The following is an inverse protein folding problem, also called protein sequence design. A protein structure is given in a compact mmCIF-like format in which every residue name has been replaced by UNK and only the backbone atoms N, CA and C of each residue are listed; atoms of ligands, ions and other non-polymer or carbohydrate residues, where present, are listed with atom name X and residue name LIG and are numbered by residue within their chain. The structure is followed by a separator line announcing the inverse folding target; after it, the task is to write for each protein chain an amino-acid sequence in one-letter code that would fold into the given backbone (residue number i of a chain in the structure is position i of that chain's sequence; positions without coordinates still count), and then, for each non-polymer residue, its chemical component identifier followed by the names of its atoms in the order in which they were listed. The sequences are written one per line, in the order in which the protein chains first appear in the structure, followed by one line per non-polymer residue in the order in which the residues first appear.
data_IF_739606146479
#
_entry.id   IF_739606146479
#
_cell.length_a   1.000
_cell.length_b   1.000
_cell.length_c   1.000
_cell.angle_alpha   90.00
_cell.angle_beta   90.00
_cell.angle_gamma   90.00
#
_symmetry.space_group_name_H-M   'P 1'
#
loop_
_entity.id
_entity.type
_entity.pdbx_description
1 polymer ?
#
# COMPACT_ATOMS: atom_id res chain seq x y z
N UNK A 1 56.77 -10.67 16.58
CA UNK A 1 57.62 -9.50 16.96
C UNK A 1 58.87 -9.36 16.36
N UNK A 2 59.56 -8.59 15.58
CA UNK A 2 60.73 -8.44 14.99
C UNK A 2 61.46 -7.39 16.04
N UNK A 3 62.49 -7.39 16.27
CA UNK A 3 63.60 -6.11 16.41
C UNK A 3 64.32 -5.91 15.64
N UNK A 4 64.90 -4.58 15.25
CA UNK A 4 65.40 -3.93 14.44
C UNK A 4 66.97 -4.35 14.43
N UNK A 5 67.53 -5.36 14.13
CA UNK A 5 68.74 -5.63 14.29
C UNK A 5 70.16 -4.70 14.60
N UNK A 6 69.74 -3.12 13.97
CA UNK A 6 70.75 -2.23 13.87
C UNK A 6 70.54 -0.85 15.45
N UNK A 7 69.64 -0.69 15.97
CA UNK A 7 68.79 0.43 16.79
C UNK A 7 68.32 -0.62 18.02
N UNK A 8 68.14 -2.10 17.92
CA UNK A 8 67.38 -2.44 19.72
C UNK A 8 66.05 -2.23 19.48
N UNK A 9 65.36 -1.51 18.22
CA UNK A 9 64.06 -1.26 18.59
C UNK A 9 63.16 -1.86 18.61
N UNK A 10 61.79 -2.46 19.67
CA UNK A 10 61.05 -2.91 19.11
C UNK A 10 60.30 -2.73 17.72
N UNK A 11 59.85 -3.91 16.97
CA UNK A 11 58.87 -3.24 15.85
C UNK A 11 57.38 -4.03 16.06
N UNK A 12 56.48 -2.98 15.13
CA UNK A 12 55.22 -3.55 15.02
C UNK A 12 54.92 -4.61 14.49
N UNK A 13 54.16 -5.05 14.66
CA UNK A 13 53.84 -6.62 13.61
C UNK A 13 53.77 -6.33 12.27
N UNK A 14 54.58 -7.09 11.14
CA UNK A 14 54.14 -6.45 9.91
C UNK A 14 55.13 -5.48 9.25
N UNK A 15 55.85 -4.67 10.19
CA UNK A 15 56.63 -3.78 9.34
C UNK A 15 57.63 -4.27 8.63
N UNK A 16 57.92 -3.72 7.70
CA UNK A 16 59.33 -4.24 6.41
C UNK A 16 60.10 -3.62 6.26
N UNK A 17 60.29 -1.76 7.56
CA UNK A 17 61.64 -1.50 8.22
C UNK A 17 61.05 -0.62 9.21
N UNK A 18 62.41 -0.59 9.88
CA UNK A 18 62.52 0.13 11.02
C UNK A 18 62.71 1.69 10.57
N UNK A 19 61.62 2.33 11.58
CA UNK A 19 61.02 3.90 11.15
C UNK A 19 62.12 4.43 11.64
N UNK A 20 62.89 4.51 12.62
CA UNK A 20 63.79 4.99 13.54
C UNK A 20 65.04 5.43 12.75
N UNK A 21 65.71 4.11 12.09
CA UNK A 21 67.23 4.17 11.00
C UNK A 21 67.35 3.34 9.80
N UNK A 22 65.61 3.33 9.53
CA UNK A 22 65.75 3.11 7.94
C UNK A 22 66.10 1.47 7.24
N UNK A 23 66.18 0.60 8.58
CA UNK A 23 67.09 -0.51 8.59
C UNK A 23 65.96 -1.68 7.44
N UNK A 24 66.22 -2.46 7.20
CA UNK A 24 65.50 -3.24 6.29
C UNK A 24 65.05 -4.56 7.10
N UNK A 25 63.58 -5.28 7.90
CA UNK A 25 63.58 -6.20 8.53
C UNK A 25 63.75 -7.57 7.95
N UNK A 26 64.63 -8.08 9.08
CA UNK A 26 65.31 -9.71 8.03
C UNK A 26 64.27 -10.60 9.23
N UNK A 27 63.16 -11.22 8.45
CA UNK A 27 62.50 -12.47 8.89
C UNK A 27 63.31 -13.51 8.31
N UNK A 28 63.28 -14.94 9.48
CA UNK A 28 64.02 -16.06 9.30
C UNK A 28 63.12 -16.10 8.22
N UNK A 29 63.44 -17.23 7.75
CA UNK A 29 63.37 -18.39 6.22
C UNK A 29 62.19 -19.16 6.69
N UNK A 30 60.54 -18.98 6.62
CA UNK A 30 59.11 -19.58 6.74
C UNK A 30 58.43 -19.07 7.81
N UNK A 31 59.02 -17.45 8.46
CA UNK A 31 58.09 -16.71 9.34
C UNK A 31 57.80 -15.46 8.81
N UNK A 32 56.70 -15.46 8.28
CA UNK A 32 55.38 -14.10 8.05
C UNK A 32 54.95 -13.79 9.04
N UNK A 33 55.09 -12.57 9.77
CA UNK A 33 54.46 -11.72 10.77
C UNK A 33 52.87 -11.45 9.88
N UNK A 34 51.72 -12.07 10.67
CA UNK A 34 50.75 -11.67 10.32
C UNK A 34 50.37 -10.04 10.35
N UNK A 35 49.55 -9.61 9.42
CA UNK A 35 49.22 -7.60 9.53
C UNK A 35 48.33 -8.28 10.72
N UNK A 36 48.11 -7.00 11.54
CA UNK A 36 47.51 -7.39 12.92
C UNK A 36 46.27 -6.57 12.49
N UNK A 37 45.40 -6.95 12.88
CA UNK A 37 43.96 -6.55 12.77
C UNK A 37 43.71 -4.91 13.45
N UNK A 38 43.24 -4.39 12.71
CA UNK A 38 43.65 -2.59 12.84
C UNK A 38 42.94 -2.59 14.18
N UNK A 39 43.42 -1.66 14.83
CA UNK A 39 42.39 -1.39 16.67
C UNK A 39 41.24 -0.22 16.32
N UNK A 40 41.60 0.11 15.34
CA UNK A 40 40.55 1.16 14.98
C UNK A 40 39.27 0.61 14.13
N UNK A 41 38.21 1.05 14.33
CA UNK A 41 36.58 0.79 13.65
C UNK A 41 37.31 1.01 11.89
N UNK A 42 37.00 -0.08 11.11
CA UNK A 42 36.66 0.19 9.67
C UNK A 42 35.48 1.08 9.39
N UNK A 43 35.40 1.83 8.63
CA UNK A 43 34.27 2.34 8.05
C UNK A 43 33.39 1.71 7.55
N UNK A 44 32.05 2.13 8.32
CA UNK A 44 30.75 0.96 8.26
C UNK A 44 30.87 0.17 6.85
N UNK A 45 30.43 -0.83 6.35
CA UNK A 45 30.11 -0.36 4.70
C UNK A 45 28.84 0.32 4.30
N UNK A 46 28.86 1.23 2.74
CA UNK A 46 27.64 1.89 2.79
C UNK A 46 26.66 1.61 2.94
N UNK A 47 25.55 2.13 3.63
CA UNK A 47 24.30 1.94 4.37
C UNK A 47 23.38 1.51 2.74
N UNK A 48 23.25 0.44 2.12
CA UNK A 48 23.07 -0.40 1.14
C UNK A 48 22.75 -1.45 0.46
N UNK A 49 23.04 -2.08 1.35
CA UNK A 49 23.26 -3.45 1.00
C UNK A 49 21.55 -4.08 1.44
N UNK A 50 20.58 -3.59 0.02
CA UNK A 50 19.24 -3.94 0.09
C UNK A 50 18.93 -5.00 0.67
N UNK A 51 19.22 -5.95 1.85
CA UNK A 51 18.79 -7.12 2.42
C UNK A 51 17.07 -6.70 3.37
N UNK A 52 16.70 -8.02 3.65
CA UNK A 52 15.81 -7.81 4.70
C UNK A 52 16.30 -7.80 5.96
N UNK A 53 15.64 -6.39 6.68
CA UNK A 53 16.88 -6.59 8.22
C UNK A 53 16.33 -7.50 8.74
N UNK A 54 17.40 -8.53 9.85
CA UNK A 54 17.14 -9.61 11.05
C UNK A 54 15.59 -9.76 11.19
N UNK A 55 15.32 -8.57 11.80
CA UNK A 55 14.10 -8.06 12.44
C UNK A 55 13.02 -8.62 11.53
N UNK A 56 13.03 -8.02 10.35
CA UNK A 56 11.75 -8.49 9.40
C UNK A 56 11.73 -9.87 8.59
N UNK A 57 12.95 -10.58 8.72
CA UNK A 57 13.12 -12.01 8.10
C UNK A 57 12.47 -12.71 9.31
N UNK A 58 13.19 -12.26 10.56
CA UNK A 58 12.67 -13.57 11.82
C UNK A 58 10.79 -13.26 11.74
N UNK A 59 10.36 -11.62 11.59
CA UNK A 59 8.74 -11.47 11.92
C UNK A 59 8.54 -12.37 10.65
N UNK A 60 8.69 -12.51 9.15
CA UNK A 60 8.68 -13.27 8.24
C UNK A 60 7.92 -14.92 8.27
N UNK A 61 9.16 -15.51 9.47
CA UNK A 61 9.44 -16.85 9.45
C UNK A 61 8.64 -16.92 10.82
N UNK A 62 8.32 -16.61 11.30
CA UNK A 62 7.28 -16.72 12.68
C UNK A 62 5.90 -16.14 12.14
N UNK A 63 5.56 -15.50 10.72
CA UNK A 63 4.02 -15.13 10.16
C UNK A 63 3.93 -16.56 9.28
N UNK A 64 5.34 -17.20 8.87
CA UNK A 64 5.45 -18.37 8.15
C UNK A 64 5.01 -19.87 8.71
N UNK A 65 5.62 -19.77 9.80
CA UNK A 65 5.24 -21.10 11.01
C UNK A 65 3.78 -20.86 11.53
N UNK A 66 3.32 -20.03 12.18
CA UNK A 66 2.03 -19.72 12.71
C UNK A 66 0.93 -19.85 11.13
N UNK A 67 1.24 -19.54 10.17
CA UNK A 67 0.38 -20.02 9.49
C UNK A 67 0.25 -21.93 9.15
N UNK A 68 1.54 -22.70 8.86
CA UNK A 68 1.72 -23.63 9.03
C UNK A 68 0.86 -24.22 9.81
N UNK A 69 0.75 -24.32 11.65
CA UNK A 69 0.11 -24.35 12.33
C UNK A 69 -1.30 -24.29 11.93
N UNK A 70 -1.70 -22.85 11.99
CA UNK A 70 -3.41 -22.76 11.89
C UNK A 70 -3.66 -23.41 10.57
N UNK A 71 -3.21 -23.33 9.37
CA UNK A 71 -3.89 -24.58 8.08
C UNK A 71 -3.82 -25.47 9.00
N UNK A 72 -2.81 -26.40 9.15
CA UNK A 72 -3.03 -27.78 9.65
C UNK A 72 -3.95 -27.86 10.85
N UNK A 73 -4.01 -27.06 11.82
CA UNK A 73 -4.96 -27.58 12.95
C UNK A 73 -6.36 -27.38 12.43
N UNK A 74 -6.83 -26.43 11.77
CA UNK A 74 -8.31 -25.75 10.57
C UNK A 74 -8.53 -27.02 10.04
N UNK A 75 -7.53 -27.44 9.40
CA UNK A 75 -7.61 -29.00 8.53
C UNK A 75 -8.33 -30.31 9.11
N UNK A 76 -7.34 -30.51 10.08
CA UNK A 76 -7.76 -31.23 11.13
C UNK A 76 -9.05 -31.29 11.67
N UNK A 77 -9.25 -30.31 12.29
CA UNK A 77 -10.54 -29.98 12.57
C UNK A 77 -11.49 -30.11 11.92
N UNK A 78 -11.90 -29.56 10.81
CA UNK A 78 -12.50 -30.34 9.46
C UNK A 78 -12.91 -31.53 8.75
N UNK A 79 -11.21 -32.26 9.43
CA UNK A 79 -11.88 -33.43 8.45
C UNK A 79 -12.18 -34.22 9.43
N UNK A 80 -11.90 -34.22 11.46
CA UNK A 80 -12.46 -34.85 12.39
C UNK A 80 -13.46 -34.44 12.20
N UNK A 81 -14.34 -33.10 12.59
CA UNK A 81 -15.72 -33.12 12.62
C UNK A 81 -16.07 -33.68 11.16
N UNK A 82 -15.86 -34.09 10.21
CA UNK A 82 -17.14 -34.63 9.05
C UNK A 82 -17.45 -33.37 8.32
N UNK A 83 -16.73 -32.19 8.37
CA UNK A 83 -17.53 -30.83 7.85
C UNK A 83 -16.19 -30.75 6.55
N UNK A 84 -16.22 -31.26 5.82
CA UNK A 84 -15.28 -30.75 4.83
C UNK A 84 -15.80 -29.80 3.28
N UNK A 85 -17.38 -29.67 3.66
CA UNK A 85 -17.79 -28.91 2.83
C UNK A 85 -17.16 -27.42 2.89
N UNK A 86 -17.28 -27.00 4.28
CA UNK A 86 -17.11 -25.72 4.72
C UNK A 86 -15.80 -25.66 4.92
N UNK A 87 -14.86 -25.96 4.60
CA UNK A 87 -13.26 -25.99 4.70
C UNK A 87 -13.26 -25.00 4.23
N UNK A 88 -13.29 -24.37 2.90
CA UNK A 88 -12.65 -23.66 1.93
C UNK A 88 -12.54 -22.33 2.63
N UNK A 89 -13.54 -21.57 3.35
CA UNK A 89 -13.94 -20.40 3.76
C UNK A 89 -12.39 -19.98 4.86
N UNK A 90 -12.84 -20.82 6.29
CA UNK A 90 -11.45 -20.51 6.90
C UNK A 90 -10.40 -20.66 6.56
N UNK A 91 -9.76 -22.11 6.00
CA UNK A 91 -8.51 -21.81 4.99
C UNK A 91 -8.00 -21.05 4.17
N UNK A 92 -8.73 -20.33 3.44
CA UNK A 92 -8.74 -19.01 2.38
C UNK A 92 -8.96 -17.70 3.07
N UNK A 93 -9.06 -17.43 4.39
CA UNK A 93 -9.04 -16.86 5.51
C UNK A 93 -7.82 -16.35 5.69
N UNK A 94 -7.42 -18.14 6.57
CA UNK A 94 -5.64 -17.50 7.06
C UNK A 94 -5.13 -17.62 5.81
N UNK A 95 -5.10 -18.01 4.63
CA UNK A 95 -4.40 -18.22 3.91
C UNK A 95 -4.06 -16.75 3.28
N UNK A 96 -4.99 -15.72 3.22
CA UNK A 96 -4.97 -14.22 2.48
C UNK A 96 -4.46 -13.35 3.56
N UNK A 97 -5.29 -13.65 4.83
CA UNK A 97 -4.44 -13.10 6.06
C UNK A 97 -2.51 -13.16 5.90
N UNK A 98 -2.39 -14.56 6.28
CA UNK A 98 -0.98 -14.74 5.89
C UNK A 98 0.06 -13.62 5.13
N UNK A 99 -0.53 -13.86 3.68
CA UNK A 99 -0.13 -12.78 2.66
C UNK A 99 -0.16 -11.98 2.58
N UNK A 100 -1.18 -11.31 3.26
CA UNK A 100 -1.59 -9.79 3.90
C UNK A 100 -0.11 -9.18 4.49
N UNK A 101 0.19 -10.02 5.38
CA UNK A 101 1.15 -9.82 6.18
C UNK A 101 2.56 -9.73 5.96
N UNK A 102 2.76 -11.05 5.21
CA UNK A 102 4.23 -11.01 4.61
C UNK A 102 4.28 -10.14 3.63
N UNK A 103 3.24 -9.68 2.98
CA UNK A 103 3.40 -8.47 2.09
C UNK A 103 3.86 -7.48 2.64
N UNK A 104 3.12 -7.01 3.80
CA UNK A 104 3.27 -5.82 4.59
C UNK A 104 4.92 -5.67 5.16
N UNK A 105 5.76 -7.29 5.25
CA UNK A 105 6.81 -6.64 5.96
C UNK A 105 8.10 -7.28 5.07
N UNK A 106 7.56 -8.05 4.02
CA UNK A 106 8.86 -8.22 2.60
C UNK A 106 9.50 -7.67 2.10
N UNK A 107 9.25 -5.73 2.41
CA UNK A 107 10.01 -4.59 1.35
C UNK A 107 9.80 -3.59 2.33
N UNK A 108 10.77 -2.50 1.96
CA UNK A 108 10.64 -1.39 2.09
C UNK A 108 9.44 -0.31 0.87
N UNK A 109 8.33 -0.72 0.88
CA UNK A 109 7.45 -0.30 0.06
C UNK A 109 7.21 1.21 0.38
N UNK A 110 7.23 1.98 -1.00
CA UNK A 110 6.25 3.19 -0.61
C UNK A 110 5.30 3.19 -0.21
N UNK A 111 4.48 4.31 0.21
CA UNK A 111 2.72 4.09 0.89
C UNK A 111 2.05 3.61 -0.38
N UNK A 112 2.23 3.88 -1.61
CA UNK A 112 1.59 3.85 -2.51
C UNK A 112 1.34 2.59 -2.88
N UNK A 113 2.66 1.49 -3.23
CA UNK A 113 2.79 0.15 -3.36
C UNK A 113 2.54 -0.77 -2.65
N UNK A 114 2.32 -0.13 -1.15
CA UNK A 114 1.64 -1.10 0.56
C UNK A 114 0.15 -1.16 -0.22
N UNK A 115 -0.06 0.28 -0.20
CA UNK A 115 -1.95 0.05 -0.06
C UNK A 115 -2.56 -0.28 -1.26
N UNK A 116 -1.59 -0.37 -2.20
CA UNK A 116 -2.47 -0.51 -3.83
C UNK A 116 -2.58 -2.05 -3.44
N UNK A 117 -1.21 -3.10 -3.08
CA UNK A 117 -0.97 -4.82 -2.55
C UNK A 117 -2.73 -4.97 -1.86
N UNK A 118 -2.51 -4.15 -0.60
CA UNK A 118 -3.63 -4.48 0.46
C UNK A 118 -5.22 -4.58 0.03
N UNK A 119 -4.96 -3.65 -0.81
CA UNK A 119 -6.47 -3.36 -1.97
C UNK A 119 -6.71 -4.22 -2.73
N UNK A 120 -5.68 -4.91 -3.51
CA UNK A 120 -5.68 -5.70 -4.20
C UNK A 120 -6.65 -6.91 -3.53
N UNK A 121 -5.30 -7.26 -2.88
CA UNK A 121 -5.40 -8.54 -1.75
C UNK A 121 -6.88 -8.64 -1.16
N UNK A 122 -7.71 -7.85 -0.50
CA UNK A 122 -8.67 -7.49 0.16
C UNK A 122 -9.81 -7.57 -1.27
N UNK A 123 -9.75 -6.90 -1.91
CA UNK A 123 -10.85 -7.38 -3.29
C UNK A 123 -10.51 -8.83 -3.53
N UNK A 124 -9.71 -9.44 -3.72
CA UNK A 124 -9.36 -10.95 -3.91
C UNK A 124 -10.05 -11.82 -2.62
N UNK A 125 -9.77 -11.50 -1.66
CA UNK A 125 -10.42 -11.92 -0.41
C UNK A 125 -11.80 -11.75 -0.35
N UNK A 126 -12.59 -10.50 -0.59
CA UNK A 126 -13.81 -10.82 -0.88
C UNK A 126 -14.51 -11.62 -1.88
N UNK A 127 -13.70 -11.39 -3.29
CA UNK A 127 -14.06 -12.52 -4.20
C UNK A 127 -14.12 -13.86 -3.64
N UNK A 128 -13.03 -14.20 -3.20
CA UNK A 128 -12.88 -15.37 -2.87
C UNK A 128 -14.09 -16.07 -1.98
N UNK A 129 -14.02 -15.66 -0.36
CA UNK A 129 -15.17 -15.66 0.28
C UNK A 129 -16.89 -15.87 -0.16
N UNK A 130 -17.23 -15.09 -1.60
CA UNK A 130 -18.37 -15.14 -2.27
C UNK A 130 -18.74 -16.47 -3.44
N UNK A 131 -17.25 -16.38 -3.99
CA UNK A 131 -16.70 -17.52 -4.52
C UNK A 131 -17.24 -18.71 -4.31
N UNK A 132 -16.98 -19.27 -2.65
CA UNK A 132 -17.14 -20.54 -2.43
C UNK A 132 -18.50 -21.00 -1.80
N UNK A 133 -19.72 -19.90 -2.00
CA UNK A 133 -21.06 -19.92 -2.06
C UNK A 133 -21.82 -20.46 -3.27
N UNK A 134 -20.94 -20.45 -4.20
CA UNK A 134 -20.93 -20.76 -5.78
C UNK A 134 -21.52 -19.23 -6.20
N UNK A 135 -22.18 -18.46 -5.79
CA UNK A 135 -23.30 -17.33 -6.42
C UNK A 135 -22.34 -16.19 -6.05
N UNK A 136 -21.55 -15.37 -6.99
CA UNK A 136 -21.36 -14.39 -6.65
C UNK A 136 -22.57 -13.06 -7.10
N UNK A 137 -22.72 -12.90 -5.71
CA UNK A 137 -23.70 -11.73 -5.61
C UNK A 137 -23.36 -10.39 -5.11
N UNK A 138 -22.68 -10.31 -3.82
CA UNK A 138 -22.29 -9.08 -3.10
C UNK A 138 -20.92 -8.69 -2.96
N UNK A 139 -19.88 -9.86 -3.72
CA UNK A 139 -18.87 -9.38 -3.85
C UNK A 139 -18.28 -8.56 -5.00
N UNK A 140 -19.25 -8.73 -6.29
CA UNK A 140 -19.12 -8.22 -7.03
C UNK A 140 -19.37 -6.47 -7.04
N UNK A 141 -20.35 -6.22 -5.69
CA UNK A 141 -20.88 -4.69 -5.65
C UNK A 141 -19.55 -4.41 -4.38
N UNK A 142 -18.91 -4.75 -3.73
CA UNK A 142 -18.02 -4.84 -2.46
C UNK A 142 -16.38 -4.79 -2.99
N UNK A 143 -16.02 -5.54 -4.18
CA UNK A 143 -14.84 -5.26 -4.40
C UNK A 143 -14.75 -3.96 -5.46
N UNK A 144 -15.08 -3.82 -6.41
CA UNK A 144 -15.18 -2.54 -6.78
C UNK A 144 -15.11 -1.53 -6.10
N UNK A 145 -15.88 -1.61 -5.34
CA UNK A 145 -15.89 -0.33 -3.76
C UNK A 145 -14.71 -0.30 -3.10
N UNK A 146 -14.28 -1.28 -3.20
CA UNK A 146 -12.26 -1.27 -2.66
C UNK A 146 -11.94 -0.47 -3.89
N UNK A 147 -11.64 -1.01 -4.99
CA UNK A 147 -11.26 0.04 -6.20
C UNK A 147 -11.46 1.63 -6.35
N UNK A 148 -12.97 2.21 -5.63
CA UNK A 148 -13.03 3.49 -5.92
C UNK A 148 -12.78 3.86 -4.68
N UNK A 149 -12.88 3.36 -3.52
CA UNK A 149 -11.92 3.87 -2.11
C UNK A 149 -10.42 4.06 -2.32
N UNK A 150 -9.29 3.38 -3.05
CA UNK A 150 -8.53 3.12 -3.77
C UNK A 150 -8.18 4.46 -4.75
N UNK A 151 -9.06 4.84 -5.45
CA UNK A 151 -9.31 5.93 -6.33
C UNK A 151 -9.02 7.69 -5.41
N UNK A 152 -10.05 7.19 -4.15
CA UNK A 152 -10.09 8.56 -3.43
C UNK A 152 -9.15 8.77 -2.51
N UNK A 153 -8.32 7.84 -2.46
CA UNK A 153 -7.38 7.81 -0.84
C UNK A 153 -6.12 7.63 -1.29
N UNK A 154 -5.76 6.54 -2.28
CA UNK A 154 -4.18 6.15 -2.26
C UNK A 154 -3.97 7.19 -3.99
N UNK A 155 -4.57 7.09 -4.88
CA UNK A 155 -4.35 7.67 -6.13
C UNK A 155 -4.26 8.99 -6.15
N UNK A 156 -4.12 10.03 -5.75
CA UNK A 156 -4.17 11.46 -5.07
C UNK A 156 -2.74 11.37 -4.76
N UNK A 157 -2.00 10.09 -4.15
CA UNK A 157 -0.93 10.27 -3.35
C UNK A 157 0.05 9.92 -4.45
N UNK A 158 0.02 10.24 -5.84
CA UNK A 158 1.09 9.86 -6.47
C UNK A 158 1.54 10.74 -7.07
N UNK A 159 2.68 11.17 -6.67
CA UNK A 159 3.46 12.39 -7.33
C UNK A 159 3.30 13.10 -8.91
N UNK A 160 3.08 12.32 -9.64
CA UNK A 160 2.54 12.59 -11.16
C UNK A 160 1.51 13.05 -11.04
N UNK A 161 0.19 12.98 -10.78
CA UNK A 161 -0.98 13.40 -10.55
C UNK A 161 -0.82 14.75 -9.78
N UNK A 162 0.05 15.36 -8.93
CA UNK A 162 -0.03 16.66 -8.87
C UNK A 162 0.34 17.97 -9.73
N UNK A 163 0.90 17.38 -10.66
CA UNK A 163 0.88 18.10 -11.87
C UNK A 163 -0.03 18.59 -12.74
N UNK A 164 -1.28 17.26 -13.06
CA UNK A 164 -2.21 17.43 -13.64
C UNK A 164 -3.71 17.27 -12.46
N UNK A 165 -4.08 18.21 -11.85
CA UNK A 165 -4.90 17.75 -10.72
C UNK A 165 -6.62 17.99 -11.72
N UNK A 166 -6.54 18.00 -13.18
CA UNK A 166 -7.78 18.11 -13.68
C UNK A 166 -8.15 16.66 -14.28
N UNK A 167 -7.26 16.21 -14.54
CA UNK A 167 -7.16 14.78 -15.51
C UNK A 167 -7.33 13.97 -14.27
N UNK A 168 -6.72 14.02 -13.04
CA UNK A 168 -7.29 13.40 -11.45
C UNK A 168 -8.45 13.77 -11.30
N UNK A 169 -9.85 14.66 -10.95
CA UNK A 169 -10.55 14.69 -10.71
C UNK A 169 -11.67 14.41 -12.27
N UNK A 170 -11.19 14.16 -13.40
CA UNK A 170 -11.86 13.29 -14.23
C UNK A 170 -12.21 11.86 -13.99
N UNK A 171 -10.97 11.36 -13.74
CA UNK A 171 -10.54 10.09 -13.47
C UNK A 171 -11.35 9.62 -12.42
N UNK A 172 -11.33 10.37 -11.33
CA UNK A 172 -12.22 9.72 -9.91
C UNK A 172 -13.75 10.19 -9.98
N UNK A 173 -13.90 10.91 -11.21
CA UNK A 173 -15.73 11.31 -11.58
C UNK A 173 -16.04 9.77 -12.38
N UNK A 174 -15.02 9.65 -13.14
CA UNK A 174 -15.41 8.36 -14.66
C UNK A 174 -15.49 7.26 -13.83
N UNK A 175 -14.63 6.93 -12.58
CA UNK A 175 -14.48 5.80 -11.76
C UNK A 175 -15.53 5.85 -11.06
N UNK A 176 -16.05 6.79 -10.18
CA UNK A 176 -17.83 6.74 -9.67
C UNK A 176 -18.62 6.64 -10.59
N UNK A 177 -19.03 7.25 -11.77
CA UNK A 177 -19.53 6.67 -12.71
C UNK A 177 -19.85 5.23 -13.06
N UNK A 178 -18.70 4.65 -13.13
CA UNK A 178 -18.09 3.22 -13.95
C UNK A 178 -18.81 2.22 -12.44
N UNK A 179 -18.50 3.02 -11.38
CA UNK A 179 -19.10 1.57 -10.44
C UNK A 179 -20.27 1.84 -10.44
N UNK A 180 -21.44 2.88 -10.02
CA UNK A 180 -22.56 2.98 -10.28
C UNK A 180 -23.36 2.41 -11.13
N UNK A 181 -22.53 2.40 -12.53
CA UNK A 181 -23.24 2.01 -13.98
C UNK A 181 -23.15 0.53 -13.36
N UNK A 182 -21.86 -0.23 -12.46
CA UNK A 182 -21.53 -1.46 -12.19
C UNK A 182 -22.47 -2.01 -11.16
N UNK A 183 -23.20 -1.21 -9.89
CA UNK A 183 -23.74 -1.71 -9.07
C UNK A 183 -25.48 -1.46 -9.50
N UNK A 184 -25.83 -0.83 -10.62
CA UNK A 184 -27.15 -0.93 -11.22
C UNK A 184 -27.17 -2.32 -12.30
N UNK A 185 -26.18 -2.64 -12.94
CA UNK A 185 -26.22 -3.99 -13.68
C UNK A 185 -26.58 -4.95 -12.73
N UNK A 186 -25.39 -5.18 -11.91
CA UNK A 186 -25.68 -6.66 -10.74
C UNK A 186 -26.67 -6.30 -10.48
N UNK A 187 -27.52 -5.29 -9.62
CA UNK A 187 -28.72 -5.51 -9.00
C UNK A 187 -29.63 -5.60 -9.66
N UNK A 188 -29.81 -5.03 -10.81
CA UNK A 188 -31.11 -4.83 -11.67
C UNK A 188 -30.93 -5.55 -13.07
N UNK A 189 -29.74 -6.06 -13.44
CA UNK A 189 -29.38 -6.93 -14.76
C UNK A 189 -29.37 -5.55 -16.09
N UNK A 190 -29.65 -4.48 -15.60
CA UNK A 190 -29.91 -3.54 -16.72
C UNK A 190 -29.74 -1.92 -16.29
N UNK A 191 -29.58 -1.06 -17.15
CA UNK A 191 -29.06 0.21 -16.79
C UNK A 191 -30.66 1.16 -16.39
N UNK A 192 -31.15 0.67 -15.35
CA UNK A 192 -32.60 1.35 -14.82
C UNK A 192 -32.41 2.99 -14.24
N UNK A 193 -32.38 2.79 -12.67
CA UNK A 193 -31.66 3.84 -11.95
C UNK A 193 -30.63 4.83 -12.69
N UNK A 194 -29.47 4.36 -13.21
CA UNK A 194 -28.16 4.64 -13.61
C UNK A 194 -28.31 6.40 -13.93
N UNK A 195 -28.91 5.72 -15.58
CA UNK A 195 -28.81 7.00 -16.55
C UNK A 195 -30.19 8.00 -15.57
N UNK A 196 -31.67 8.21 -15.60
CA UNK A 196 -32.14 8.67 -15.23
C UNK A 196 -31.77 9.36 -13.74
N UNK A 197 -31.24 8.97 -12.74
CA UNK A 197 -31.05 9.52 -11.04
C UNK A 197 -29.35 9.46 -11.40
N UNK A 198 -28.75 8.64 -11.34
CA UNK A 198 -27.45 8.48 -11.11
C UNK A 198 -26.34 9.63 -11.85
N UNK A 199 -26.61 9.76 -12.75
CA UNK A 199 -25.93 10.32 -13.96
C UNK A 199 -25.95 11.70 -13.96
N UNK A 200 -27.29 12.27 -13.66
CA UNK A 200 -28.08 13.86 -13.71
C UNK A 200 -27.44 14.45 -12.10
N UNK A 201 -27.60 13.33 -11.48
CA UNK A 201 -27.60 13.98 -9.98
C UNK A 201 -25.63 14.09 -9.80
N UNK A 202 -25.03 13.23 -9.90
CA UNK A 202 -23.70 13.38 -10.30
C UNK A 202 -22.75 14.67 -11.18
N UNK A 203 -23.62 14.66 -12.23
CA UNK A 203 -23.33 16.21 -13.37
C UNK A 203 -23.72 17.59 -12.57
N UNK A 204 -24.68 17.47 -11.73
CA UNK A 204 -24.95 18.37 -11.24
C UNK A 204 -23.72 18.43 -9.94
N UNK A 205 -23.88 17.77 -9.09
CA UNK A 205 -22.55 17.66 -8.34
C UNK A 205 -21.36 18.55 -8.35
N UNK A 206 -21.02 17.87 -9.81
CA UNK A 206 -19.64 18.17 -10.64
C UNK A 206 -19.58 19.66 -10.66
N UNK A 207 -20.85 19.92 -11.62
CA UNK A 207 -21.00 21.33 -11.93
C UNK A 207 -21.01 22.28 -10.74
N UNK A 208 -21.76 21.83 -9.64
CA UNK A 208 -21.69 22.65 -8.81
C UNK A 208 -20.71 23.33 -8.33
N UNK A 209 -19.75 21.87 -7.54
CA UNK A 209 -18.43 21.97 -7.38
C UNK A 209 -17.31 22.79 -8.26
N UNK A 210 -17.29 22.80 -9.38
CA UNK A 210 -16.34 23.63 -10.42
C UNK A 210 -17.16 24.89 -10.30
N UNK A 211 -18.19 25.40 -10.18
CA UNK A 211 -19.16 26.71 -10.23
C UNK A 211 -17.96 27.24 -8.86
N UNK A 212 -18.12 26.72 -7.71
CA UNK A 212 -18.21 27.05 -6.34
C UNK A 212 -16.61 26.82 -6.54
N UNK A 213 -15.70 26.03 -6.81
CA UNK A 213 -13.92 26.52 -7.10
C UNK A 213 -13.76 27.98 -7.86
N UNK A 214 -14.91 28.32 -9.01
CA UNK A 214 -14.26 28.71 -10.18
C UNK A 214 -14.73 30.83 -9.37
N UNK A 215 -15.85 30.40 -8.32
CA UNK A 215 -15.98 31.88 -8.20
C UNK A 215 -14.57 31.70 -6.72
N UNK A 216 -14.71 30.96 -6.17
CA UNK A 216 -13.22 30.93 -5.40
C UNK A 216 -12.19 31.65 -5.77
N UNK A 217 -11.47 30.75 -6.96
CA UNK A 217 -10.72 31.55 -8.04
C UNK A 217 -10.45 32.81 -8.64
N UNK A 218 -11.73 33.14 -8.60
CA UNK A 218 -11.55 34.64 -8.82
C UNK A 218 -12.27 35.87 -8.07
N UNK A 219 -12.05 35.40 -6.74
CA UNK A 219 -12.04 36.38 -5.37
C UNK A 219 -10.44 37.13 -5.49
N UNK A 220 -10.29 38.54 -5.47
CA UNK A 220 -9.65 39.87 -5.16
C UNK A 220 -8.69 39.26 -4.08
N UNK A 221 -9.35 38.97 -2.82
CA UNK A 221 -8.28 38.21 -1.85
C UNK A 221 -8.04 36.83 -1.21
N UNK A 222 -6.87 36.61 -1.40
CA UNK A 222 -5.98 35.51 -1.57
C UNK A 222 -6.46 34.82 0.38
N UNK A 223 -6.76 35.59 1.55
CA UNK A 223 -7.23 34.82 2.24
C UNK A 223 -8.73 34.21 2.03
N UNK A 224 -8.74 32.77 1.64
CA UNK A 224 -10.39 32.40 2.17
C UNK A 224 -10.28 31.68 3.55
N UNK A 225 -11.76 32.71 4.36
CA UNK A 225 -12.02 31.91 5.49
C UNK A 225 -12.66 30.47 5.64
N UNK A 226 -12.48 30.34 6.49
CA UNK A 226 -12.62 28.68 6.92
C UNK A 226 -14.26 28.75 6.72
N UNK A 227 -14.79 29.51 7.23
CA UNK A 227 -16.44 29.92 7.28
C UNK A 227 -17.46 29.86 5.75
N UNK A 228 -16.39 30.49 4.95
CA UNK A 228 -16.90 30.56 3.58
C UNK A 228 -16.56 29.35 2.87
N UNK A 229 -15.57 28.75 3.02
CA UNK A 229 -15.89 27.01 2.73
C UNK A 229 -16.66 26.40 3.24
N UNK A 230 -16.96 26.44 4.64
CA UNK A 230 -17.82 25.57 5.11
C UNK A 230 -19.35 25.83 4.73
N UNK A 231 -19.78 27.00 4.97
CA UNK A 231 -20.76 27.44 3.78
C UNK A 231 -21.10 26.63 2.63
N UNK A 232 -19.77 27.09 1.93
CA UNK A 232 -20.16 26.79 0.46
C UNK A 232 -20.35 25.12 0.24
N UNK A 233 -19.65 24.51 1.09
CA UNK A 233 -19.31 22.78 0.61
C UNK A 233 -20.68 22.56 1.10
N UNK A 234 -21.53 23.30 2.53
CA UNK A 234 -22.94 22.92 3.04
C UNK A 234 -23.91 23.31 1.74
N UNK A 235 -23.54 24.51 0.90
CA UNK A 235 -24.48 24.55 -0.18
C UNK A 235 -24.46 23.45 -1.23
N UNK A 236 -23.35 23.26 -1.88
CA UNK A 236 -23.13 22.46 -2.70
C UNK A 236 -23.47 20.67 -2.33
N UNK A 237 -23.62 20.33 -1.20
CA UNK A 237 -24.26 19.21 -0.56
C UNK A 237 -25.76 19.14 -0.48
N UNK A 238 -26.32 20.24 0.11
CA UNK A 238 -27.80 20.47 -0.09
C UNK A 238 -28.61 20.59 -1.29
N UNK A 239 -27.51 21.61 -1.96
CA UNK A 239 -28.37 21.48 -3.56
C UNK A 239 -27.73 19.85 -3.81
N UNK A 240 -27.24 19.30 -4.19
CA UNK A 240 -26.89 18.67 -4.52
C UNK A 240 -27.99 16.88 -4.28
N UNK A 241 -27.90 17.15 -3.07
CA UNK A 241 -28.95 16.25 -2.48
C UNK A 241 -30.77 16.58 -2.35
N UNK A 242 -30.96 17.91 -2.55
CA UNK A 242 -31.89 18.34 -3.47
C UNK A 242 -32.39 17.57 -4.59
N UNK A 243 -31.40 17.55 -5.85
CA UNK A 243 -31.60 17.31 -6.87
C UNK A 243 -31.56 16.02 -7.24
N UNK A 244 -30.58 15.29 -6.47
CA UNK A 244 -30.98 14.23 -6.31
C UNK A 244 -32.03 13.06 -5.52
N UNK A 245 -33.05 13.99 -4.61
CA UNK A 245 -34.16 13.44 -4.21
C UNK A 245 -35.18 13.77 -5.28
N UNK A 246 -35.14 14.95 -6.27
CA UNK A 246 -35.88 15.17 -7.13
C UNK A 246 -35.94 14.13 -8.33
N UNK A 247 -34.96 14.05 -8.48
CA UNK A 247 -34.51 12.82 -9.49
C UNK A 247 -35.30 11.14 -8.97
N UNK A 248 -35.04 11.08 -7.86
CA UNK A 248 -35.28 9.70 -7.35
C UNK A 248 -36.86 10.12 -6.83
N UNK A 249 -37.60 10.77 -6.76
CA UNK A 249 -38.98 10.87 -6.93
C UNK A 249 -39.54 10.88 -8.16
N UNK A 250 -39.27 11.56 -9.15
CA UNK A 250 -39.83 11.20 -11.04
C UNK A 250 -39.54 9.90 -11.31
N UNK A 251 -38.17 9.34 -10.80
CA UNK A 251 -38.18 7.92 -11.05
C UNK A 251 -39.10 6.88 -10.63
N UNK A 252 -39.53 6.93 -9.17
CA UNK A 252 -40.32 6.06 -8.49
C UNK A 252 -41.52 6.30 -9.09
N UNK A 253 -42.01 7.58 -9.82
CA UNK A 253 -43.37 8.02 -9.88
C UNK A 253 -43.68 7.77 -11.32
N UNK A 254 -42.36 7.09 -11.67
CA UNK A 254 -42.95 6.74 -13.36
C UNK A 254 -43.05 7.79 -14.80
N UNK A 255 -42.16 8.79 -14.15
CA UNK A 255 -41.99 10.00 -14.90
C UNK A 255 -40.89 9.35 -16.21
N UNK A 256 -39.85 8.91 -15.84
CA UNK A 256 -38.79 8.45 -17.01
C UNK A 256 -38.85 6.44 -16.63
#
# INVERSE_FOLDING_TARGET
MAYCVQCGVKLEEGSKQCPLCNTEVLLPTGVQEQPSEPLFAQPLPPAGMGGITKTRKGVIELILSLFVVSELTVALSMILSGNLAHSFIPLFSIAMVALSLILAFSNKPTFQRQASIQFLLAAVYLLGIDAADQTLSWSLVASPALGLLWMYVVFPSHARISKAPMRSVVLVVLSTLAYLALVNVVLSGSLTWFVPVALPSLLVLVVLCWVFLFWFSRRRNKSIPLADIVLGTLVVLFLSATVFDLFLSNFQRGVF
#
